data_IF_998404301206
#
_entry.id   IF_998404301206
#
_cell.length_a   1.000
_cell.length_b   1.000
_cell.length_c   1.000
_cell.angle_alpha   90.00
_cell.angle_beta   90.00
_cell.angle_gamma   90.00
#
_symmetry.space_group_name_H-M   'P 1'
#
loop_
_entity.id
_entity.type
_entity.pdbx_description
1 polymer ?
#
# COMPACT_ATOMS: atom_id res chain seq x y z
N UNK A 1 53.50 85.25 21.44
CA UNK A 1 52.40 84.15 22.10
C UNK A 1 51.22 83.97 21.28
N UNK A 2 51.72 82.32 20.60
CA UNK A 2 50.61 81.82 19.87
C UNK A 2 49.80 82.49 18.80
N UNK A 3 51.02 82.04 17.48
CA UNK A 3 50.49 81.82 15.74
C UNK A 3 50.83 80.42 15.95
N UNK A 4 51.14 79.28 16.65
CA UNK A 4 51.71 78.44 16.03
C UNK A 4 50.50 77.00 16.50
N UNK A 5 49.45 78.03 17.70
CA UNK A 5 48.39 76.47 18.03
C UNK A 5 47.23 76.24 16.73
N UNK A 6 47.35 76.79 15.76
CA UNK A 6 46.26 77.15 15.14
C UNK A 6 46.08 76.15 13.91
N UNK A 7 47.74 76.01 13.09
CA UNK A 7 48.25 75.67 12.09
C UNK A 7 48.11 73.70 12.20
N UNK A 8 48.36 73.59 13.25
CA UNK A 8 47.77 71.75 14.08
C UNK A 8 46.70 71.08 14.45
N UNK A 9 46.03 72.13 14.00
CA UNK A 9 44.72 72.19 14.51
C UNK A 9 43.53 71.27 13.32
N UNK A 10 44.18 72.20 12.01
CA UNK A 10 43.71 72.36 11.08
C UNK A 10 43.83 70.89 10.12
N UNK A 11 45.33 70.82 10.27
CA UNK A 11 45.62 69.37 9.13
C UNK A 11 45.03 68.21 10.28
N UNK A 12 45.10 68.00 11.66
CA UNK A 12 44.61 67.02 12.34
C UNK A 12 43.38 66.81 11.95
N UNK A 13 42.43 67.77 11.82
CA UNK A 13 41.06 68.14 11.62
C UNK A 13 40.28 67.42 10.90
N UNK A 14 40.63 67.62 9.68
CA UNK A 14 40.20 66.71 8.28
C UNK A 14 41.03 65.45 8.24
N UNK A 15 41.77 64.99 8.40
CA UNK A 15 42.10 63.28 8.45
C UNK A 15 41.18 62.69 9.87
N UNK A 16 41.13 63.29 10.41
CA UNK A 16 40.21 62.53 11.63
C UNK A 16 38.56 62.79 11.30
N UNK A 17 38.15 63.74 10.14
CA UNK A 17 36.75 63.38 10.03
C UNK A 17 36.32 62.62 8.95
N UNK A 18 37.58 62.73 7.76
CA UNK A 18 37.57 62.03 6.37
C UNK A 18 37.55 60.26 6.96
N UNK A 19 38.38 59.82 7.87
CA UNK A 19 38.51 59.05 8.57
C UNK A 19 37.03 58.26 9.31
N UNK A 20 36.69 59.75 9.83
CA UNK A 20 35.30 58.95 10.97
C UNK A 20 33.83 58.41 9.87
N UNK A 21 33.88 59.57 8.70
CA UNK A 21 33.16 59.28 7.59
C UNK A 21 33.29 57.86 7.11
N UNK A 22 34.53 57.66 6.85
CA UNK A 22 35.13 56.33 6.30
C UNK A 22 34.51 55.27 7.13
N UNK A 23 34.85 54.76 8.33
CA UNK A 23 34.53 54.00 9.86
C UNK A 23 32.70 54.10 9.59
N UNK A 24 32.19 55.01 9.59
CA UNK A 24 30.83 55.07 9.25
C UNK A 24 30.27 54.76 8.43
N UNK A 25 30.45 54.72 7.16
CA UNK A 25 30.64 54.21 5.97
C UNK A 25 30.74 52.87 6.09
N UNK A 26 31.48 52.11 6.70
CA UNK A 26 31.79 50.86 6.80
C UNK A 26 31.48 50.06 7.86
N UNK A 27 31.03 50.73 8.84
CA UNK A 27 30.16 50.16 9.75
C UNK A 27 28.41 49.69 9.75
N UNK A 28 28.01 51.10 9.06
CA UNK A 28 26.89 51.12 7.90
C UNK A 28 26.77 49.72 7.02
N UNK A 29 28.07 49.95 6.13
CA UNK A 29 27.78 48.56 5.00
C UNK A 29 28.01 46.93 5.86
N UNK A 30 28.77 46.72 6.67
CA UNK A 30 28.69 45.86 7.36
C UNK A 30 27.30 45.85 8.22
N UNK A 31 26.71 46.31 8.87
CA UNK A 31 25.34 45.84 9.62
C UNK A 31 24.13 45.56 8.34
N UNK A 32 24.33 46.26 7.26
CA UNK A 32 23.22 46.09 6.20
C UNK A 32 23.86 44.40 5.79
N UNK A 33 25.09 44.24 5.12
CA UNK A 33 25.74 42.93 5.29
C UNK A 33 24.78 41.80 6.49
N UNK A 34 25.17 42.39 7.55
CA UNK A 34 24.69 41.34 8.61
C UNK A 34 23.36 41.12 8.98
N UNK A 35 22.41 42.34 8.86
CA UNK A 35 21.37 42.18 8.41
C UNK A 35 20.60 41.45 7.21
N UNK A 36 20.89 41.60 5.88
CA UNK A 36 21.29 40.37 4.95
C UNK A 36 21.15 39.54 5.07
N UNK A 37 22.06 39.00 5.79
CA UNK A 37 22.79 37.23 6.27
C UNK A 37 21.60 36.74 6.79
N UNK A 38 21.24 37.81 8.25
CA UNK A 38 20.29 37.12 9.30
C UNK A 38 18.78 36.67 8.57
N UNK A 39 18.58 37.87 7.67
CA UNK A 39 17.20 38.03 6.95
C UNK A 39 17.33 36.29 5.78
N UNK A 40 18.14 36.55 5.22
CA UNK A 40 18.94 34.88 4.40
C UNK A 40 18.59 34.15 5.43
N UNK A 41 19.10 33.47 6.24
CA UNK A 41 19.09 32.39 7.37
C UNK A 41 17.71 32.54 7.93
N UNK A 42 16.74 33.38 8.53
CA UNK A 42 15.45 33.62 8.68
C UNK A 42 14.49 32.97 7.26
N UNK A 43 14.84 33.44 6.27
CA UNK A 43 13.42 33.02 5.04
C UNK A 43 14.05 31.65 4.91
N UNK A 44 14.97 31.35 4.51
CA UNK A 44 15.79 29.50 4.62
C UNK A 44 15.11 28.60 5.30
N UNK A 45 14.69 29.05 6.37
CA UNK A 45 13.94 27.86 7.37
C UNK A 45 12.13 27.84 6.97
N UNK A 46 12.10 28.96 6.64
CA UNK A 46 10.15 29.01 6.30
C UNK A 46 10.18 28.95 4.57
N UNK A 47 11.13 28.83 3.56
CA UNK A 47 10.90 28.64 2.53
C UNK A 47 11.68 27.06 1.99
N UNK A 48 12.74 26.79 2.88
CA UNK A 48 12.97 25.61 2.80
C UNK A 48 12.16 24.19 3.47
N UNK A 49 11.38 24.67 4.10
CA UNK A 49 10.53 23.72 5.22
C UNK A 49 9.00 23.87 3.65
N UNK A 50 8.76 24.56 3.51
CA UNK A 50 7.96 24.93 2.13
C UNK A 50 8.35 23.84 0.79
N UNK A 51 9.45 23.92 0.71
CA UNK A 51 10.07 23.73 -0.72
C UNK A 51 10.47 22.39 -0.59
N UNK A 52 10.83 22.10 0.51
CA UNK A 52 11.30 20.92 0.75
C UNK A 52 10.15 19.56 0.82
N UNK A 53 9.12 20.62 1.60
CA UNK A 53 7.42 19.46 1.67
C UNK A 53 7.27 18.98 0.05
N UNK A 54 7.16 20.73 -0.54
CA UNK A 54 6.82 20.21 -1.95
C UNK A 54 7.43 18.78 -2.60
N UNK A 55 8.55 19.22 -2.24
CA UNK A 55 9.77 18.49 -2.95
C UNK A 55 9.57 16.66 -2.86
N UNK A 56 9.01 16.64 -1.62
CA UNK A 56 8.92 15.38 -0.62
C UNK A 56 8.19 14.86 -1.31
N UNK A 57 6.11 15.37 -0.90
CA UNK A 57 5.35 15.20 -1.89
C UNK A 57 5.41 14.63 -3.11
N UNK A 58 6.35 15.71 -4.41
CA UNK A 58 6.51 14.68 -5.85
C UNK A 58 7.40 13.75 -5.54
N UNK A 59 7.97 13.39 -5.17
CA UNK A 59 8.85 12.63 -5.11
C UNK A 59 7.53 11.18 -4.21
N UNK A 60 6.98 10.98 -3.22
CA UNK A 60 6.04 10.44 -2.69
C UNK A 60 5.37 10.27 -4.03
N UNK A 61 4.99 10.91 -4.81
CA UNK A 61 4.00 10.89 -6.01
C UNK A 61 4.55 9.81 -7.14
N UNK A 62 6.19 9.91 -7.41
CA UNK A 62 6.69 9.48 -8.35
C UNK A 62 6.76 7.46 -7.66
N UNK A 63 6.99 7.77 -5.59
CA UNK A 63 6.85 6.12 -5.51
C UNK A 63 5.70 5.81 -5.94
N UNK A 64 4.44 6.60 -5.76
CA UNK A 64 3.31 6.00 -6.13
C UNK A 64 2.54 5.58 -7.49
N UNK A 65 3.52 6.26 -8.20
CA UNK A 65 3.58 6.15 -9.45
C UNK A 65 4.02 5.09 -10.28
N UNK A 66 5.54 4.65 -10.04
CA UNK A 66 5.86 3.67 -10.56
C UNK A 66 6.40 2.63 -9.33
N UNK A 67 6.02 2.10 -8.03
CA UNK A 67 6.44 1.59 -7.01
C UNK A 67 5.26 1.13 -6.57
N UNK A 68 3.72 1.72 -6.53
CA UNK A 68 2.58 1.45 -6.01
C UNK A 68 2.65 1.24 -4.21
N UNK A 69 3.83 2.60 -4.36
CA UNK A 69 3.65 2.66 -2.51
C UNK A 69 3.86 3.81 -2.52
N UNK A 70 3.76 4.10 -0.84
CA UNK A 70 4.72 5.48 -0.47
C UNK A 70 5.99 5.01 -0.17
N UNK A 71 6.33 6.37 -0.46
CA UNK A 71 7.88 6.24 -0.11
C UNK A 71 8.47 6.53 1.54
N UNK A 72 8.77 5.31 1.88
CA UNK A 72 9.66 5.32 3.25
C UNK A 72 10.31 6.78 3.66
N UNK A 73 10.20 6.82 4.98
CA UNK A 73 11.26 8.13 5.49
C UNK A 73 12.86 8.02 5.12
N UNK A 74 13.22 7.16 4.90
CA UNK A 74 14.26 6.85 4.49
C UNK A 74 15.10 6.95 3.51
N UNK A 75 13.36 6.46 2.12
CA UNK A 75 14.10 6.71 0.78
C UNK A 75 13.49 8.06 0.34
N UNK A 76 12.43 9.07 1.40
CA UNK A 76 12.18 10.25 0.64
C UNK A 76 13.19 10.85 1.41
N UNK A 77 13.48 10.92 2.34
CA UNK A 77 15.18 12.01 2.90
C UNK A 77 16.34 11.79 1.80
N UNK A 78 16.30 10.07 0.92
CA UNK A 78 17.64 10.00 0.43
C UNK A 78 17.49 11.03 -1.08
N UNK A 79 16.27 10.86 -1.74
CA UNK A 79 16.25 11.49 -3.13
C UNK A 79 15.70 12.85 -2.77
N UNK A 80 14.94 13.82 -1.44
CA UNK A 80 14.87 15.18 -1.80
C UNK A 80 16.02 15.85 -0.92
N UNK A 81 17.00 15.28 0.00
CA UNK A 81 18.38 15.64 0.00
C UNK A 81 19.37 15.67 -0.77
N UNK A 82 19.00 14.85 -1.93
CA UNK A 82 19.68 15.00 -3.69
C UNK A 82 19.55 16.12 -3.91
N UNK A 83 20.85 16.36 -4.84
CA UNK A 83 21.17 17.83 -5.55
C UNK A 83 19.88 17.54 -6.57
N UNK A 84 19.65 16.60 -7.56
CA UNK A 84 19.34 16.11 -8.38
C UNK A 84 17.79 16.64 -9.05
N UNK A 85 17.53 17.38 -10.26
CA UNK A 85 16.21 17.49 -10.35
C UNK A 85 15.48 16.46 -10.29
N UNK A 86 14.16 17.05 -10.25
CA UNK A 86 12.63 15.96 -9.83
C UNK A 86 13.27 14.73 -11.21
N UNK A 87 12.92 15.01 -12.44
CA UNK A 87 12.97 14.20 -13.77
C UNK A 87 14.06 13.59 -13.36
N UNK A 88 15.31 13.61 -12.90
CA UNK A 88 16.33 12.98 -12.84
C UNK A 88 16.68 11.81 -12.05
N UNK A 89 15.35 12.06 -11.21
CA UNK A 89 15.02 11.25 -10.03
C UNK A 89 13.86 10.19 -10.56
N UNK A 90 12.71 10.87 -10.87
CA UNK A 90 11.89 9.99 -11.97
C UNK A 90 12.19 8.83 -12.70
N UNK A 91 13.67 9.30 -13.37
CA UNK A 91 14.41 8.26 -14.47
C UNK A 91 15.06 7.08 -13.39
N UNK A 92 15.50 7.30 -12.38
CA UNK A 92 16.08 6.46 -11.69
C UNK A 92 15.24 6.19 -10.44
N UNK A 93 13.79 6.28 -10.06
CA UNK A 93 13.17 5.65 -9.25
C UNK A 93 12.17 4.45 -10.70
N UNK A 94 12.32 5.04 -11.70
CA UNK A 94 11.40 4.58 -12.93
C UNK A 94 12.63 3.24 -13.57
N UNK A 95 13.89 3.23 -13.23
CA UNK A 95 14.68 2.26 -13.52
C UNK A 95 15.78 2.00 -12.41
N UNK A 96 14.81 2.06 -11.48
CA UNK A 96 15.38 1.28 -10.17
C UNK A 96 15.13 -0.13 -10.25
N UNK A 97 16.29 -1.20 -9.73
CA UNK A 97 16.10 -2.44 -9.40
C UNK A 97 14.43 -2.65 -9.25
N UNK A 98 13.97 -2.34 -7.63
CA UNK A 98 12.73 -2.48 -7.61
C UNK A 98 11.74 -2.10 -8.95
N UNK A 99 11.52 -0.99 -9.13
CA UNK A 99 10.45 -1.05 -10.39
C UNK A 99 10.23 -2.25 -11.65
N UNK A 100 11.84 -2.46 -11.38
CA UNK A 100 12.08 -3.59 -12.66
C UNK A 100 11.78 -5.42 -12.45
N UNK A 101 11.94 -5.10 -10.87
CA UNK A 101 11.11 -6.33 -9.96
C UNK A 101 9.68 -6.18 -10.07
N UNK A 102 8.85 -4.88 -9.71
CA UNK A 102 8.22 -4.86 -9.94
C UNK A 102 7.21 -5.47 -11.27
N UNK A 103 7.87 -5.01 -12.20
CA UNK A 103 7.30 -5.34 -13.58
C UNK A 103 7.37 -6.81 -14.02
N UNK A 104 7.93 -6.84 -12.88
CA UNK A 104 8.29 -8.85 -13.71
C UNK A 104 7.22 -9.40 -12.83
N UNK A 105 7.02 -9.16 -11.84
CA UNK A 105 5.68 -10.11 -11.03
C UNK A 105 4.68 -9.74 -11.86
N UNK A 106 3.99 -11.40 -11.69
CA UNK A 106 2.72 -11.46 -12.38
C UNK A 106 1.91 -10.80 -11.68
N UNK A 107 0.57 -10.14 -12.33
CA UNK A 107 -0.49 -9.49 -11.13
C UNK A 107 -1.42 -10.46 -11.16
N UNK A 108 -1.68 -9.97 -9.79
CA UNK A 108 -3.29 -11.59 -9.40
C UNK A 108 -4.63 -10.43 -8.53
N UNK A 109 -4.28 -9.10 -8.95
CA UNK A 109 -5.71 -8.28 -8.58
C UNK A 109 -7.10 -8.84 -9.15
N UNK A 110 -7.13 -9.20 -9.92
CA UNK A 110 -8.72 -10.13 -10.50
C UNK A 110 -8.49 -11.64 -10.49
N UNK A 111 -7.89 -12.22 -9.30
CA UNK A 111 -8.05 -13.38 -9.18
C UNK A 111 -7.24 -14.61 -10.52
N UNK A 112 -7.39 -15.94 -9.76
CA UNK A 112 -7.18 -16.86 -10.97
C UNK A 112 -6.22 -17.78 -9.55
N UNK A 113 -6.52 -19.46 -10.67
CA UNK A 113 -5.50 -20.35 -9.42
C UNK A 113 -3.78 -20.52 -10.05
N UNK A 114 -3.27 -20.21 -8.86
CA UNK A 114 -2.07 -20.09 -9.32
C UNK A 114 -1.93 -22.21 -9.19
N UNK A 115 -1.09 -23.05 -9.82
CA UNK A 115 -1.10 -24.21 -9.89
C UNK A 115 0.73 -24.60 -10.02
N UNK A 116 1.49 -23.80 -9.85
CA UNK A 116 3.28 -24.02 -10.18
C UNK A 116 3.59 -22.43 -9.02
N UNK A 117 5.17 -22.82 -8.82
CA UNK A 117 6.08 -21.96 -7.93
C UNK A 117 5.59 -20.46 -8.96
N UNK A 118 5.19 -19.08 -8.25
CA UNK A 118 4.57 -18.26 -9.02
C UNK A 118 5.42 -17.05 -8.62
N UNK A 119 6.28 -16.23 -8.52
CA UNK A 119 6.72 -14.94 -8.03
C UNK A 119 5.61 -14.03 -8.77
N UNK A 120 4.75 -13.24 -7.60
CA UNK A 120 3.72 -12.53 -7.86
C UNK A 120 3.33 -11.31 -6.82
N UNK A 121 2.69 -10.02 -6.96
CA UNK A 121 2.14 -9.25 -6.06
C UNK A 121 0.45 -9.73 -6.18
N UNK A 122 -0.12 -9.00 -4.90
CA UNK A 122 -1.67 -9.55 -4.10
C UNK A 122 -1.58 -8.26 -3.34
N UNK A 123 -3.05 -7.75 -3.46
CA UNK A 123 -3.33 -6.94 -2.75
C UNK A 123 -3.34 -5.23 -3.54
N UNK A 124 -2.84 -5.70 -4.78
CA UNK A 124 -3.25 -4.72 -5.41
C UNK A 124 -4.12 -4.02 -6.44
N UNK A 125 -5.66 -4.57 -6.11
CA UNK A 125 -7.04 -4.33 -6.60
C UNK A 125 -7.39 -3.30 -5.45
N UNK A 126 -6.84 -2.69 -4.76
CA UNK A 126 -7.70 -1.41 -3.85
C UNK A 126 -8.07 -2.10 -2.71
N UNK A 127 -8.68 -3.38 -2.68
CA UNK A 127 -9.51 -3.94 -1.16
C UNK A 127 -8.81 -5.24 -0.92
N UNK A 128 -9.03 -5.32 0.60
CA UNK A 128 -8.42 -6.72 1.16
C UNK A 128 -8.67 -8.01 0.33
N UNK A 129 -7.74 -9.16 0.15
CA UNK A 129 -7.87 -10.17 -0.80
C UNK A 129 -7.46 -10.85 0.11
N UNK A 130 -8.39 -12.62 0.43
CA UNK A 130 -7.89 -13.71 0.84
C UNK A 130 -6.79 -14.43 0.04
N UNK A 131 -5.67 -15.22 0.27
CA UNK A 131 -4.70 -15.84 0.18
C UNK A 131 -4.83 -17.18 0.68
N UNK A 132 -6.33 -18.32 -0.26
CA UNK A 132 -5.93 -19.43 0.16
C UNK A 132 -5.48 -20.79 -0.61
N UNK A 133 -4.49 -21.61 0.14
CA UNK A 133 -3.76 -22.89 -0.28
C UNK A 133 -5.08 -23.58 -0.63
N UNK A 134 -5.11 -24.21 -1.83
CA UNK A 134 -5.27 -25.31 -2.16
C UNK A 134 -5.36 -26.87 -1.68
N UNK A 135 -6.15 -27.70 -1.69
CA UNK A 135 -5.74 -28.86 -0.40
C UNK A 135 -6.19 -30.17 -1.44
N UNK A 136 -5.42 -30.75 -2.36
CA UNK A 136 -5.94 -31.56 -3.25
C UNK A 136 -6.81 -30.91 -4.58
N UNK A 137 -5.95 -29.76 -4.97
CA UNK A 137 -6.87 -28.58 -6.16
C UNK A 137 -8.12 -28.49 -5.61
N UNK A 138 -8.49 -28.09 -4.10
CA UNK A 138 -9.74 -28.03 -3.82
C UNK A 138 -10.03 -26.76 -2.56
N UNK A 139 -10.66 -25.70 -2.79
CA UNK A 139 -10.84 -24.62 -1.67
C UNK A 139 -11.17 -25.71 -0.62
N UNK A 140 -10.29 -25.76 0.80
CA UNK A 140 -10.71 -26.21 2.00
C UNK A 140 -12.00 -25.53 2.71
N UNK A 141 -13.39 -26.01 2.63
CA UNK A 141 -14.47 -25.40 3.22
C UNK A 141 -14.91 -26.25 4.08
N UNK A 142 -15.47 -25.84 5.32
CA UNK A 142 -16.43 -26.74 6.24
C UNK A 142 -17.53 -26.08 6.23
N UNK A 143 -18.30 -27.25 5.71
CA UNK A 143 -20.19 -26.82 5.63
C UNK A 143 -20.61 -26.65 6.84
N UNK A 144 -19.92 -27.26 7.93
CA UNK A 144 -20.44 -27.96 9.30
C UNK A 144 -21.22 -29.09 9.24
N UNK A 145 -21.78 -29.85 10.35
CA UNK A 145 -22.48 -31.21 10.60
C UNK A 145 -23.74 -31.40 9.87
N UNK A 146 -24.54 -29.75 9.71
CA UNK A 146 -26.14 -30.21 9.56
C UNK A 146 -26.26 -29.96 7.66
N UNK A 147 -25.48 -29.60 7.31
CA UNK A 147 -25.41 -29.80 5.83
C UNK A 147 -24.67 -31.28 5.41
N UNK A 148 -24.28 -32.40 5.57
CA UNK A 148 -23.73 -33.25 5.52
C UNK A 148 -24.65 -34.03 5.75
N UNK A 149 -25.39 -33.98 6.83
CA UNK A 149 -26.40 -35.20 7.82
C UNK A 149 -27.59 -34.96 6.99
N UNK A 150 -28.41 -33.80 6.43
CA UNK A 150 -29.59 -33.45 5.89
C UNK A 150 -29.23 -34.55 3.95
N UNK A 151 -28.05 -34.29 3.34
CA UNK A 151 -28.19 -34.89 2.15
C UNK A 151 -27.95 -36.21 2.41
N UNK A 152 -27.17 -36.97 3.25
CA UNK A 152 -27.08 -38.05 3.91
C UNK A 152 -28.62 -38.74 4.09
N UNK A 153 -29.10 -37.90 5.15
CA UNK A 153 -30.30 -38.58 5.52
C UNK A 153 -31.67 -38.69 4.20
N UNK A 154 -31.24 -37.89 3.46
CA UNK A 154 -32.58 -37.89 2.17
C UNK A 154 -31.78 -39.01 1.36
N UNK A 155 -30.93 -39.27 1.09
CA UNK A 155 -30.20 -40.59 0.44
C UNK A 155 -30.37 -42.15 1.25
N UNK A 156 -30.73 -42.01 2.22
CA UNK A 156 -31.24 -42.92 2.89
C UNK A 156 -32.81 -43.58 3.35
N UNK A 157 -33.85 -41.66 2.65
CA UNK A 157 -35.49 -42.19 2.79
C UNK A 157 -35.67 -42.56 1.97
N UNK A 158 -35.03 -42.31 0.73
CA UNK A 158 -34.93 -42.80 -1.19
C UNK A 158 -34.67 -44.24 -0.96
N UNK A 159 -33.98 -45.17 -0.26
CA UNK A 159 -33.45 -46.12 0.01
C UNK A 159 -35.01 -47.12 0.56
N UNK A 160 -35.07 -46.45 1.59
CA UNK A 160 -36.52 -46.98 2.62
C UNK A 160 -37.59 -46.97 1.79
N UNK A 161 -37.46 -45.81 0.97
CA UNK A 161 -38.92 -45.83 0.02
C UNK A 161 -39.02 -46.65 -1.12
N UNK A 162 -37.87 -47.14 -1.54
CA UNK A 162 -37.93 -48.17 -2.80
C UNK A 162 -37.88 -49.79 -2.18
N UNK A 163 -37.58 -49.94 -0.92
CA UNK A 163 -38.28 -51.23 0.03
C UNK A 163 -39.47 -51.09 -0.23
N UNK A 164 -40.29 -50.20 0.45
CA UNK A 164 -41.16 -50.32 1.02
C UNK A 164 -42.41 -50.50 -0.34
N UNK A 165 -41.91 -49.87 -1.87
CA UNK A 165 -42.39 -50.23 -2.87
C UNK A 165 -42.54 -51.30 -3.46
N UNK A 166 -41.06 -52.12 -3.16
CA UNK A 166 -41.19 -53.34 -3.79
C UNK A 166 -41.57 -54.38 -2.93
N UNK A 167 -42.16 -54.30 -1.46
CA UNK A 167 -42.32 -55.02 -0.34
C UNK A 167 -43.99 -54.87 -0.72
N UNK A 168 -44.42 -53.61 -1.15
CA UNK A 168 -45.83 -53.38 -1.25
C UNK A 168 -46.27 -54.22 -2.90
N UNK A 169 -45.66 -54.12 -3.71
CA UNK A 169 -45.55 -55.02 -5.17
C UNK A 169 -46.03 -56.53 -4.83
N UNK A 170 -44.87 -56.93 -3.77
CA UNK A 170 -45.17 -58.42 -3.63
C UNK A 170 -46.36 -58.65 -2.82
N UNK A 171 -46.62 -57.74 -1.84
CA UNK A 171 -48.05 -58.19 -0.71
C UNK A 171 -49.35 -57.81 -1.49
N UNK A 172 -49.46 -57.15 -2.97
CA UNK A 172 -50.37 -56.83 -4.19
C UNK A 172 -50.71 -58.22 -4.84
N UNK A 173 -49.11 -58.82 -5.20
CA UNK A 173 -49.77 -60.13 -6.44
C UNK A 173 -49.80 -61.09 -5.29
N UNK A 174 -49.48 -61.24 -4.12
CA UNK A 174 -49.49 -62.47 -3.29
C UNK A 174 -51.37 -62.47 -3.00
N UNK A 175 -51.96 -61.35 -2.96
CA UNK A 175 -53.27 -60.68 -2.35
C UNK A 175 -54.30 -61.27 -3.87
N UNK A 176 -53.80 -60.76 -4.77
CA UNK A 176 -54.34 -61.02 -6.72
C UNK A 176 -54.23 -62.76 -6.59
N UNK A 177 -53.51 -63.12 -6.07
CA UNK A 177 -53.50 -64.66 -6.59
C UNK A 177 -54.39 -65.13 -5.63
N UNK A 178 -54.55 -65.11 -4.30
CA UNK A 178 -55.38 -65.62 -3.65
C UNK A 178 -57.10 -64.99 -3.45
N UNK A 179 -57.04 -63.77 -3.78
CA UNK A 179 -58.60 -62.87 -4.30
C UNK A 179 -58.85 -63.63 -5.18
N UNK A 180 -58.37 -64.72 -6.44
CA UNK A 180 -58.89 -65.02 -7.27
C UNK A 180 -59.05 -66.26 -7.25
N UNK A 181 -59.49 -66.92 -6.17
CA UNK A 181 -60.52 -67.79 -6.21
C UNK A 181 -60.06 -69.39 -5.82
N UNK A 182 -58.41 -69.23 -4.94
CA UNK A 182 -58.15 -71.00 -4.47
C UNK A 182 -58.15 -70.75 -3.08
N UNK A 183 -58.96 -71.26 -2.52
CA UNK A 183 -59.03 -71.57 -0.75
C UNK A 183 -58.05 -71.93 -0.12
N UNK A 184 -57.75 -70.83 1.11
CA UNK A 184 -56.71 -71.26 2.18
C UNK A 184 -57.51 -72.70 2.84
N UNK A 185 -56.91 -73.77 2.86
CA UNK A 185 -57.53 -75.39 3.13
C UNK A 185 -55.96 -74.75 4.53
N UNK A 186 -57.14 -74.05 5.71
CA UNK A 186 -56.42 -74.73 6.93
C UNK A 186 -56.39 -75.83 8.05
N UNK A 187 -54.93 -76.40 7.91
CA UNK A 187 -55.16 -77.91 8.07
C UNK A 187 -55.70 -77.71 9.65
N UNK A 188 -56.35 -78.67 9.70
CA UNK A 188 -56.87 -79.17 10.81
C UNK A 188 -55.71 -79.88 11.64
N UNK A 189 -55.48 -79.49 13.35
CA UNK A 189 -54.71 -79.88 14.23
C UNK A 189 -54.85 -78.91 15.46
#
# INVERSE_FOLDING_TARGET
MSVYTELFAELGGSFKSSFSELVSALGSSFSSIVSKLESIKTSSSASSSNKKQSRDDKINALYNKYLERDADKPGLRFWSDSSLSISQIETAIKNSQEALALKKLKPFANGGIVTRATPALIGEAGYPEAVIPLKSGKIPVDFGSNLGTNLGANANANKILEKIANDIREIAFTLRNVSDGEALYTKAG
#
